data_IF_495225999299
#
_entry.id   IF_495225999299
#
_cell.length_a   1.000
_cell.length_b   1.000
_cell.length_c   1.000
_cell.angle_alpha   90.00
_cell.angle_beta   90.00
_cell.angle_gamma   90.00
#
_symmetry.space_group_name_H-M   'P 1'
#
loop_
_entity.id
_entity.type
_entity.pdbx_description
1 polymer ?
#
# COMPACT_ATOMS: atom_id res chain seq x y z
N UNK A 1 -18.79 8.50 8.07
CA UNK A 1 -17.32 8.54 7.24
C UNK A 1 -17.39 8.35 5.86
N UNK A 2 -16.52 9.00 4.85
CA UNK A 2 -16.75 8.46 3.68
C UNK A 2 -15.44 7.57 3.07
N UNK A 3 -15.85 6.40 2.68
CA UNK A 3 -14.96 5.65 2.27
C UNK A 3 -13.72 6.37 1.47
N UNK A 4 -12.76 6.05 1.44
CA UNK A 4 -11.32 6.52 0.91
C UNK A 4 -11.36 5.97 -0.96
N UNK A 5 -11.49 6.18 -1.65
CA UNK A 5 -11.55 5.88 -3.44
C UNK A 5 -10.15 5.87 -3.74
N UNK A 6 -9.31 4.61 -3.98
CA UNK A 6 -8.00 5.08 -5.05
C UNK A 6 -8.75 4.97 -6.59
N UNK A 7 -8.78 6.11 -7.65
CA UNK A 7 -9.11 6.16 -8.96
C UNK A 7 -7.52 6.05 -9.35
N UNK A 8 -7.30 4.90 -10.04
CA UNK A 8 -6.00 4.79 -10.88
C UNK A 8 -6.79 3.59 -12.15
N UNK A 9 -6.14 3.95 -13.23
CA UNK A 9 -5.89 3.01 -14.19
C UNK A 9 -5.01 1.94 -14.05
N UNK A 10 -4.00 1.96 -13.75
CA UNK A 10 -3.33 0.86 -13.18
C UNK A 10 -3.48 -0.21 -12.05
N UNK A 11 -3.35 -1.29 -12.32
CA UNK A 11 -3.79 -2.54 -10.72
C UNK A 11 -2.22 -2.82 -10.76
N UNK A 12 -1.92 -3.05 -9.47
CA UNK A 12 -1.00 -3.47 -8.43
C UNK A 12 -0.37 -5.02 -9.43
N UNK A 13 1.43 -3.78 -9.54
CA UNK A 13 1.88 -5.12 -10.33
C UNK A 13 3.55 -5.69 -9.92
N UNK A 14 3.61 -6.75 -9.69
CA UNK A 14 5.22 -7.11 -9.33
C UNK A 14 4.72 -6.81 -7.97
N UNK A 15 5.84 -7.00 -7.05
CA UNK A 15 5.70 -7.41 -5.52
C UNK A 15 4.63 -6.29 -4.67
N UNK A 16 4.35 -4.92 -5.20
CA UNK A 16 3.06 -3.84 -4.84
C UNK A 16 1.97 -4.73 -3.90
N UNK A 17 1.57 -5.68 -4.97
CA UNK A 17 -0.04 -6.54 -3.91
C UNK A 17 0.91 -7.11 -2.49
N UNK A 18 1.40 -7.76 -2.66
CA UNK A 18 2.09 -8.72 -1.17
C UNK A 18 3.00 -7.18 -0.53
N UNK A 19 3.39 -6.05 -0.96
CA UNK A 19 3.46 -4.87 -0.14
C UNK A 19 2.02 -4.09 0.63
N UNK A 20 0.65 -3.82 -0.02
CA UNK A 20 -0.18 -3.18 0.62
C UNK A 20 -0.77 -4.24 1.54
N UNK A 21 -0.37 -5.76 0.88
CA UNK A 21 -1.49 -6.59 2.07
C UNK A 21 -0.42 -6.68 3.16
N UNK A 22 0.58 -6.75 3.66
CA UNK A 22 1.57 -6.43 4.63
C UNK A 22 1.19 -5.52 5.12
N UNK A 23 1.14 -3.97 4.64
CA UNK A 23 1.08 -2.99 5.42
C UNK A 23 -0.05 -2.76 5.70
N UNK A 24 -1.30 -3.13 5.09
CA UNK A 24 -2.55 -3.55 5.57
C UNK A 24 -2.57 -4.07 6.60
N UNK A 25 -2.33 -5.55 6.62
CA UNK A 25 -2.31 -6.51 8.08
C UNK A 25 -1.73 -5.63 9.09
N UNK A 26 -0.30 -4.94 9.16
CA UNK A 26 0.11 -4.42 9.99
C UNK A 26 -0.78 -3.47 11.16
N UNK A 27 -1.38 -2.67 10.04
CA UNK A 27 -2.24 -1.80 10.48
C UNK A 27 -3.29 -2.43 11.34
N UNK A 28 -3.97 -3.38 10.66
CA UNK A 28 -5.30 -4.07 11.82
C UNK A 28 -4.76 -4.68 12.68
N UNK A 29 -3.46 -4.75 13.00
CA UNK A 29 -3.03 -5.62 13.95
C UNK A 29 -2.17 -4.48 15.08
N UNK A 30 -2.56 -3.33 14.70
CA UNK A 30 -2.25 -1.71 15.25
C UNK A 30 -0.62 -1.88 15.42
N UNK A 31 0.34 -2.49 14.37
CA UNK A 31 2.34 -2.12 14.35
C UNK A 31 2.09 -1.04 14.56
N UNK A 32 1.93 -0.10 15.64
CA UNK A 32 2.52 1.66 15.59
C UNK A 32 3.73 2.07 14.59
N UNK A 33 4.56 1.05 13.89
CA UNK A 33 5.64 1.13 13.05
C UNK A 33 6.21 0.12 12.40
N UNK A 34 5.68 0.92 10.75
CA UNK A 34 6.14 0.20 9.33
C UNK A 34 7.42 0.43 8.76
N UNK A 35 7.60 -0.28 7.69
CA UNK A 35 8.72 0.73 6.60
C UNK A 35 8.14 -0.07 4.99
N UNK A 36 7.82 0.51 4.69
CA UNK A 36 7.71 0.06 2.99
C UNK A 36 9.01 0.34 2.42
N UNK A 37 10.08 -0.73 1.96
CA UNK A 37 11.23 -0.73 1.02
C UNK A 37 11.02 -0.77 0.18
N UNK A 38 11.34 0.30 -0.98
CA UNK A 38 11.03 0.19 -2.36
C UNK A 38 12.01 0.39 -3.06
N UNK A 39 12.07 0.00 -4.10
CA UNK A 39 13.78 1.10 -5.06
C UNK A 39 12.76 1.94 -5.79
N UNK A 40 13.95 3.03 -6.68
CA UNK A 40 13.23 4.29 -7.37
C UNK A 40 12.64 3.71 -8.43
N UNK A 41 11.33 4.27 -8.73
CA UNK A 41 10.35 4.15 -9.46
C UNK A 41 9.50 2.94 -9.15
N UNK A 42 9.58 2.17 -8.12
CA UNK A 42 8.67 0.91 -8.09
C UNK A 42 7.32 1.05 -7.43
N UNK A 43 7.01 2.45 -8.02
CA UNK A 43 5.45 3.02 -7.45
C UNK A 43 5.04 3.08 -5.99
N UNK A 44 5.70 3.40 -4.92
CA UNK A 44 5.81 3.40 -3.78
C UNK A 44 4.35 4.39 -3.21
N UNK A 45 4.13 5.63 -4.20
CA UNK A 45 2.83 6.26 -3.69
C UNK A 45 1.70 5.52 -4.05
N UNK A 46 1.57 4.89 -5.02
CA UNK A 46 0.32 4.03 -5.95
C UNK A 46 0.10 2.80 -4.65
N UNK A 47 1.51 2.02 -4.16
CA UNK A 47 1.27 1.41 -3.09
C UNK A 47 0.87 1.95 -1.77
N UNK A 48 0.87 2.81 -1.48
CA UNK A 48 0.41 3.52 0.02
C UNK A 48 -0.72 3.65 0.11
N UNK A 49 -1.36 4.59 -1.15
CA UNK A 49 -2.63 5.04 -1.66
C UNK A 49 -3.78 3.62 -1.43
N UNK A 50 -2.98 2.29 -2.02
CA UNK A 50 -3.82 1.65 -2.02
C UNK A 50 -4.02 0.49 -0.55
N UNK A 51 -2.99 0.93 0.52
CA UNK A 51 -3.41 0.55 1.80
C UNK A 51 -3.79 1.72 2.83
N UNK A 52 -4.88 2.41 2.17
CA UNK A 52 -5.60 3.20 2.98
C UNK A 52 -6.92 2.99 2.66
#
# INVERSE_FOLDING_TARGET
MQVFKVKSDFEPAGDQGQAIEKLSEGLIAGKKKQTLKGVTGSGKTYTMAKVI
#
